data_IF_145499000038
#
_entry.id   IF_145499000038
#
_cell.length_a   1.000
_cell.length_b   1.000
_cell.length_c   1.000
_cell.angle_alpha   90.00
_cell.angle_beta   90.00
_cell.angle_gamma   90.00
#
_symmetry.space_group_name_H-M   'P 1'
#
loop_
_entity.id
_entity.type
_entity.pdbx_description
1 polymer ?
#
# COMPACT_ATOMS: atom_id res chain seq x y z
N UNK A 1 -3.55 -16.65 -17.29
CA UNK A 1 -2.97 -16.19 -16.76
C UNK A 1 -2.04 -15.95 -17.20
N UNK A 2 -0.93 -14.62 -16.77
CA UNK A 2 -0.22 -14.05 -17.27
C UNK A 2 0.92 -13.91 -16.67
N UNK A 3 2.45 -14.02 -16.96
CA UNK A 3 3.34 -14.20 -15.71
C UNK A 3 3.86 -12.86 -16.36
N UNK A 4 4.17 -11.70 -15.10
CA UNK A 4 4.41 -10.82 -14.89
C UNK A 4 6.25 -10.76 -14.91
N UNK A 5 6.90 -9.77 -15.89
CA UNK A 5 8.04 -10.05 -16.01
C UNK A 5 8.37 -9.13 -14.73
N UNK A 6 9.38 -9.21 -13.99
CA UNK A 6 10.16 -8.17 -13.43
C UNK A 6 10.48 -7.15 -13.39
N UNK A 7 10.31 -6.09 -13.10
CA UNK A 7 10.96 -4.93 -13.10
C UNK A 7 12.25 -4.45 -13.84
N UNK A 8 13.30 -5.43 -12.76
CA UNK A 8 15.15 -5.51 -12.96
C UNK A 8 15.33 -6.42 -14.26
N UNK A 9 14.27 -6.55 -14.86
CA UNK A 9 14.47 -7.60 -16.20
C UNK A 9 14.00 -6.72 -17.21
N UNK A 10 15.04 -6.76 -18.27
CA UNK A 10 14.84 -6.22 -19.55
C UNK A 10 13.80 -6.26 -20.00
N UNK A 11 12.91 -5.64 -21.09
CA UNK A 11 11.51 -6.23 -21.39
C UNK A 11 11.54 -7.02 -22.29
N UNK A 12 13.00 -7.35 -23.23
CA UNK A 12 13.00 -8.68 -24.13
C UNK A 12 12.45 -9.85 -23.85
N UNK A 13 12.63 -9.79 -21.94
CA UNK A 13 12.32 -11.25 -21.58
C UNK A 13 10.80 -11.59 -21.76
N UNK A 14 10.10 -10.15 -22.17
CA UNK A 14 8.62 -10.78 -22.42
C UNK A 14 8.48 -11.42 -23.80
N UNK A 15 9.38 -11.63 -24.72
CA UNK A 15 9.30 -11.95 -26.19
C UNK A 15 9.55 -13.28 -26.00
N UNK A 16 11.35 -13.57 -24.95
CA UNK A 16 11.88 -14.74 -24.54
C UNK A 16 9.98 -16.18 -23.85
N UNK A 17 9.80 -15.66 -23.27
CA UNK A 17 8.51 -16.02 -22.91
C UNK A 17 7.37 -16.13 -23.15
N UNK A 18 7.20 -15.32 -24.56
CA UNK A 18 5.87 -15.64 -24.95
C UNK A 18 6.60 -16.57 -26.33
N UNK A 19 7.43 -16.69 -27.06
CA UNK A 19 8.01 -17.51 -27.77
C UNK A 19 8.45 -19.18 -27.36
N UNK A 20 8.81 -19.17 -26.08
CA UNK A 20 8.09 -20.64 -24.89
C UNK A 20 6.60 -21.02 -24.59
N UNK A 21 6.03 -19.98 -25.45
CA UNK A 21 4.38 -20.17 -24.55
C UNK A 21 4.11 -20.03 -23.74
N UNK A 22 4.70 -19.04 -23.22
CA UNK A 22 3.85 -18.27 -21.83
C UNK A 22 3.66 -17.13 -22.13
N UNK A 23 2.39 -16.68 -21.81
CA UNK A 23 1.88 -15.46 -21.44
C UNK A 23 2.43 -14.68 -20.53
N UNK A 24 2.72 -14.12 -21.11
CA UNK A 24 4.00 -12.82 -20.57
C UNK A 24 3.97 -11.32 -20.40
N UNK A 25 4.04 -10.34 -19.44
CA UNK A 25 3.63 -9.04 -19.52
C UNK A 25 4.92 -8.10 -19.20
N UNK A 26 5.31 -7.15 -19.09
CA UNK A 26 6.64 -6.37 -18.87
C UNK A 26 5.61 -5.32 -17.73
N UNK A 27 5.97 -5.71 -16.29
CA UNK A 27 5.73 -4.81 -15.25
C UNK A 27 5.61 -3.39 -15.65
N UNK A 28 5.98 -2.52 -16.37
CA UNK A 28 6.12 -1.66 -16.53
C UNK A 28 4.61 -1.34 -17.50
N UNK A 29 4.10 -2.22 -18.17
CA UNK A 29 2.95 -2.41 -18.94
C UNK A 29 1.53 -2.51 -18.27
N UNK A 30 2.28 -3.17 -17.08
CA UNK A 30 0.78 -3.72 -16.32
C UNK A 30 0.08 -2.43 -15.48
N UNK A 31 0.27 -1.52 -15.82
CA UNK A 31 -0.16 -0.41 -14.37
C UNK A 31 0.52 -0.13 -13.67
N UNK A 32 0.02 0.87 -12.41
CA UNK A 32 0.81 1.81 -11.73
C UNK A 32 0.80 0.50 -10.28
N UNK A 33 2.03 0.27 -10.38
CA UNK A 33 2.38 -0.72 -8.47
C UNK A 33 2.10 0.68 -7.30
N UNK A 34 1.26 1.47 -7.39
CA UNK A 34 0.76 2.21 -6.29
C UNK A 34 -0.17 2.39 -5.94
N UNK A 35 -1.30 0.92 -6.33
CA UNK A 35 -2.69 0.86 -5.69
C UNK A 35 -2.36 0.52 -4.52
N UNK A 36 -2.72 2.50 -3.94
CA UNK A 36 -3.05 2.44 -3.01
C UNK A 36 -3.12 0.98 -1.75
N UNK A 37 -2.40 0.73 -0.73
CA UNK A 37 -2.48 -0.31 0.21
C UNK A 37 -2.97 0.49 1.21
N UNK A 38 -4.48 0.52 0.96
CA UNK A 38 -5.53 1.15 1.80
C UNK A 38 -5.38 0.69 3.40
N UNK A 39 -5.02 1.59 3.77
CA UNK A 39 -4.19 0.94 5.00
C UNK A 39 -5.54 0.75 6.13
N UNK A 40 -6.02 0.20 6.28
CA UNK A 40 -7.35 -0.40 7.03
C UNK A 40 -7.06 -0.06 8.38
N UNK A 41 -6.48 0.80 8.77
CA UNK A 41 -5.96 0.56 10.42
C UNK A 41 -7.54 1.39 10.65
N UNK A 42 -8.88 0.31 11.13
CA UNK A 42 -9.62 0.83 11.41
C UNK A 42 -8.73 0.36 13.39
N UNK A 43 -8.54 1.39 13.55
CA UNK A 43 -8.09 1.97 15.00
C UNK A 43 -9.42 2.88 15.02
N UNK A 44 -10.21 2.21 15.40
CA UNK A 44 -12.02 2.77 16.71
C UNK A 44 -11.01 3.58 17.91
N UNK A 45 -11.16 5.24 17.38
CA UNK A 45 -10.55 6.17 18.21
C UNK A 45 -11.87 6.17 19.58
N UNK A 46 -11.34 5.22 20.21
CA UNK A 46 -12.52 5.19 22.03
C UNK A 46 -12.44 6.41 22.26
N UNK A 47 -13.16 7.60 23.02
CA UNK A 47 -13.19 8.66 23.44
C UNK A 47 -12.82 8.19 25.05
N UNK A 48 -11.93 9.03 25.48
CA UNK A 48 -11.25 9.01 26.94
C UNK A 48 -10.98 10.36 27.42
N UNK A 49 -11.50 11.42 27.23
CA UNK A 49 -11.21 12.35 28.46
C UNK A 49 -11.78 11.89 29.43
N UNK A 50 -10.94 12.20 30.71
CA UNK A 50 -11.06 12.59 32.09
C UNK A 50 -10.76 14.16 32.37
N UNK A 51 -11.03 14.56 33.02
CA UNK A 51 -11.73 16.18 33.56
C UNK A 51 -9.82 16.53 34.01
N UNK A 52 -9.51 17.92 33.16
CA UNK A 52 -8.31 18.45 33.74
C UNK A 52 -8.90 20.15 34.23
N UNK A 53 -9.76 20.25 35.51
CA UNK A 53 -9.76 21.35 36.21
C UNK A 53 -8.74 21.79 37.53
N UNK A 54 -7.55 22.59 37.40
CA UNK A 54 -7.30 22.77 38.74
C UNK A 54 -7.42 24.14 38.82
N UNK A 55 -8.67 24.70 39.63
CA UNK A 55 -9.05 25.85 39.47
C UNK A 55 -9.42 26.75 40.98
N UNK A 56 -8.60 27.61 41.67
CA UNK A 56 -8.79 27.84 42.98
C UNK A 56 -9.06 27.43 44.41
N UNK A 57 -7.86 28.06 44.68
CA UNK A 57 -7.73 28.07 46.21
C UNK A 57 -8.62 29.29 46.76
N UNK A 58 -9.62 29.62 47.43
CA UNK A 58 -9.86 30.74 48.35
C UNK A 58 -8.76 31.06 49.57
N UNK A 59 -7.88 31.89 48.92
CA UNK A 59 -7.58 33.11 50.08
C UNK A 59 -8.87 33.83 51.07
N UNK A 60 -8.84 33.45 52.48
CA UNK A 60 -9.61 34.15 53.18
C UNK A 60 -9.80 32.91 54.52
#
# INVERSE_FOLDING_TARGET
MKLPVDMNLSPRWVSILTDAGFQAAHWSTIGASNAPDSLNLGLNESPRRPASTPGRRPSD
#
